data_IF_791266697540
#
_entry.id   IF_791266697540
#
_cell.length_a   1.000
_cell.length_b   1.000
_cell.length_c   1.000
_cell.angle_alpha   90.00
_cell.angle_beta   90.00
_cell.angle_gamma   90.00
#
_symmetry.space_group_name_H-M   'P 1'
#
loop_
_entity.id
_entity.type
_entity.pdbx_description
1 polymer ?
#
# COMPACT_ATOMS: atom_id res chain seq x y z
N UNK A 1 -54.43 -12.98 -36.29
CA UNK A 1 -53.41 -13.66 -35.39
C UNK A 1 -52.07 -13.10 -35.21
N UNK A 2 -51.68 -12.37 -36.08
CA UNK A 2 -49.98 -12.54 -35.98
C UNK A 2 -49.61 -11.10 -35.18
N UNK A 3 -50.39 -10.06 -35.04
CA UNK A 3 -49.91 -8.69 -34.04
C UNK A 3 -49.35 -9.62 -32.59
N UNK A 4 -50.50 -10.31 -31.84
CA UNK A 4 -50.00 -10.62 -30.49
C UNK A 4 -48.99 -11.68 -30.22
N UNK A 5 -48.50 -12.23 -31.18
CA UNK A 5 -47.52 -12.77 -31.38
C UNK A 5 -46.01 -12.28 -31.46
N UNK A 6 -46.00 -10.49 -32.26
CA UNK A 6 -44.73 -9.86 -32.21
C UNK A 6 -44.79 -9.14 -31.17
N UNK A 7 -45.84 -8.93 -29.91
CA UNK A 7 -45.65 -8.15 -29.09
C UNK A 7 -44.85 -8.69 -28.04
N UNK A 8 -45.07 -10.46 -27.44
CA UNK A 8 -44.64 -10.84 -26.51
C UNK A 8 -43.67 -10.97 -26.98
N UNK A 9 -43.27 -11.64 -27.97
CA UNK A 9 -41.30 -11.42 -28.38
C UNK A 9 -40.82 -10.47 -27.77
N UNK A 10 -41.26 -9.11 -28.27
CA UNK A 10 -40.44 -7.79 -27.91
C UNK A 10 -40.21 -7.91 -27.08
N UNK A 11 -41.45 -7.90 -25.50
CA UNK A 11 -41.56 -8.27 -24.29
C UNK A 11 -40.46 -9.03 -23.86
N UNK A 12 -40.28 -10.25 -24.26
CA UNK A 12 -39.21 -11.32 -23.46
C UNK A 12 -37.72 -10.89 -24.05
N UNK A 13 -37.18 -10.13 -25.01
CA UNK A 13 -36.30 -9.23 -25.76
C UNK A 13 -35.99 -8.88 -24.48
N UNK A 14 -37.00 -7.67 -23.95
CA UNK A 14 -36.34 -6.68 -23.26
C UNK A 14 -36.05 -7.14 -21.89
N UNK A 15 -36.74 -8.58 -21.29
CA UNK A 15 -36.28 -8.70 -19.61
C UNK A 15 -34.66 -9.62 -19.98
N UNK A 16 -34.24 -9.91 -20.87
CA UNK A 16 -32.49 -10.34 -21.09
C UNK A 16 -31.63 -9.33 -20.69
N UNK A 17 -32.09 -7.48 -20.60
CA UNK A 17 -30.75 -6.99 -20.67
C UNK A 17 -31.04 -6.45 -19.46
N UNK A 18 -31.45 -7.00 -18.59
CA UNK A 18 -31.87 -5.97 -17.28
C UNK A 18 -31.07 -7.42 -15.78
N UNK A 19 -29.67 -8.03 -16.16
CA UNK A 19 -29.31 -8.71 -15.49
C UNK A 19 -27.75 -8.55 -15.71
N UNK A 20 -27.43 -7.20 -15.27
CA UNK A 20 -25.48 -7.31 -15.42
C UNK A 20 -25.51 -5.59 -14.08
N UNK A 21 -25.50 -6.22 -13.49
CA UNK A 21 -25.19 -5.04 -12.35
C UNK A 21 -25.11 -5.65 -10.95
N UNK A 22 -24.73 -6.76 -10.23
CA UNK A 22 -24.29 -6.86 -9.00
C UNK A 22 -23.70 -6.03 -8.07
N UNK A 23 -23.33 -6.02 -7.02
CA UNK A 23 -22.72 -5.03 -6.17
C UNK A 23 -21.15 -5.67 -6.83
N UNK A 24 -20.02 -4.83 -7.69
CA UNK A 24 -18.72 -5.19 -7.38
C UNK A 24 -18.20 -6.33 -6.28
N UNK A 25 -17.69 -7.49 -6.37
CA UNK A 25 -17.55 -7.94 -5.05
C UNK A 25 -16.57 -7.13 -4.38
N UNK A 26 -17.03 -7.14 -2.93
CA UNK A 26 -15.82 -6.66 -2.10
C UNK A 26 -14.02 -6.81 -2.37
N UNK A 27 -13.32 -6.07 -2.14
CA UNK A 27 -12.25 -6.03 -2.46
C UNK A 27 -11.71 -6.83 -0.49
N UNK A 28 -11.10 -7.89 -1.23
CA UNK A 28 -10.73 -8.73 -0.01
C UNK A 28 -8.84 -8.74 0.33
N UNK A 29 -8.88 -8.14 1.37
CA UNK A 29 -7.22 -7.70 1.46
C UNK A 29 -6.17 -9.23 1.14
N UNK A 30 -6.69 -10.37 1.84
CA UNK A 30 -5.89 -11.98 1.68
C UNK A 30 -5.84 -12.39 0.07
N UNK A 31 -7.54 -12.36 -0.34
CA UNK A 31 -7.56 -12.98 -1.78
C UNK A 31 -7.14 -11.49 -2.93
N UNK A 32 -6.85 -10.06 -2.78
CA UNK A 32 -6.50 -9.48 -3.98
C UNK A 32 -5.69 -8.42 -3.74
N UNK A 33 -5.13 -8.23 -2.41
CA UNK A 33 -3.99 -7.44 -2.04
C UNK A 33 -2.67 -8.24 -1.40
N UNK A 34 -2.70 -8.89 -1.07
CA UNK A 34 -1.65 -9.68 0.12
C UNK A 34 -0.89 -10.49 -1.24
N UNK A 35 -1.65 -11.14 -2.12
CA UNK A 35 -0.56 -11.63 -2.74
C UNK A 35 0.00 -10.82 -4.05
N UNK A 36 0.03 -9.22 -3.82
CA UNK A 36 0.37 -8.55 -4.59
C UNK A 36 1.60 -7.65 -3.49
N UNK A 37 1.20 -7.87 -2.96
CA UNK A 37 2.82 -6.93 -1.93
C UNK A 37 3.47 -8.14 -1.34
N UNK A 38 3.25 -9.28 -1.26
CA UNK A 38 4.22 -10.72 -1.28
C UNK A 38 4.72 -10.83 -2.55
N UNK A 39 4.66 -10.42 -3.32
CA UNK A 39 5.47 -10.57 -5.02
C UNK A 39 5.96 -9.63 -5.22
N UNK A 40 5.34 -8.14 -4.97
CA UNK A 40 6.33 -6.77 -4.99
C UNK A 40 7.34 -6.39 -4.02
N UNK A 41 6.55 -6.52 -2.29
CA UNK A 41 6.75 -5.44 -1.86
C UNK A 41 7.60 -6.35 -0.27
N UNK A 42 7.61 -7.04 0.25
CA UNK A 42 7.41 -7.70 0.86
C UNK A 42 9.18 -8.28 1.17
N UNK A 43 9.82 -8.48 0.10
CA UNK A 43 10.99 -8.84 -0.46
C UNK A 43 11.81 -7.92 0.70
N UNK A 44 11.29 -6.37 0.59
CA UNK A 44 11.56 -5.43 1.78
C UNK A 44 11.24 -4.85 2.47
N UNK A 45 10.01 -5.37 2.79
CA UNK A 45 8.84 -4.43 3.72
C UNK A 45 7.82 -5.29 4.67
N UNK A 46 8.77 -6.53 5.16
CA UNK A 46 8.43 -8.01 6.14
C UNK A 46 8.75 -7.54 7.31
N UNK A 47 10.27 -7.13 7.52
CA UNK A 47 10.86 -7.79 8.60
C UNK A 47 11.10 -6.37 9.15
N UNK A 48 11.09 -6.68 10.52
CA UNK A 48 11.19 -5.61 11.94
C UNK A 48 11.99 -4.47 11.46
N UNK A 49 13.19 -4.51 10.69
CA UNK A 49 13.90 -3.13 10.39
C UNK A 49 13.50 -2.80 9.23
N UNK A 50 12.74 -3.27 8.66
CA UNK A 50 12.10 -3.27 7.42
C UNK A 50 12.64 -1.47 7.05
N UNK A 51 12.71 -1.03 5.70
CA UNK A 51 12.85 0.24 5.44
C UNK A 51 11.81 1.44 5.95
N UNK A 52 11.92 1.97 6.13
CA UNK A 52 10.54 3.15 6.99
C UNK A 52 10.09 2.34 8.34
N UNK A 53 10.16 1.62 8.78
CA UNK A 53 9.30 0.20 9.52
C UNK A 53 8.18 -0.30 9.20
N UNK A 54 8.38 0.09 7.38
CA UNK A 54 6.66 -0.32 6.97
C UNK A 54 6.88 -1.81 6.81
N UNK A 55 5.89 -2.68 7.34
CA UNK A 55 5.86 -3.76 7.47
C UNK A 55 4.42 -3.93 6.14
N UNK A 56 4.45 -4.93 5.64
CA UNK A 56 3.63 -4.95 4.20
C UNK A 56 3.20 -6.96 4.14
N UNK A 57 3.74 -7.71 5.00
CA UNK A 57 3.91 -9.31 5.56
C UNK A 57 2.50 -9.14 6.06
N UNK A 58 1.31 -8.39 6.25
CA UNK A 58 0.14 -8.47 7.02
C UNK A 58 -0.60 -6.68 7.03
N UNK A 59 -1.89 -7.05 7.17
CA UNK A 59 -3.11 -6.07 7.34
C UNK A 59 -2.69 -4.70 8.40
N UNK A 60 -2.50 -6.07 9.39
CA UNK A 60 -1.88 -4.93 10.73
C UNK A 60 -0.67 -4.35 10.66
N UNK A 61 0.44 -4.89 9.77
CA UNK A 61 1.66 -4.22 9.36
C UNK A 61 0.89 -3.20 8.42
N UNK A 62 0.36 -3.08 7.34
CA UNK A 62 -0.02 -1.71 6.43
C UNK A 62 -0.88 -0.71 6.74
N UNK A 63 -1.70 -1.57 8.08
CA UNK A 63 -2.74 -0.59 8.78
C UNK A 63 -1.72 0.14 10.02
N UNK A 64 -0.99 -0.08 10.32
CA UNK A 64 0.15 0.42 11.43
C UNK A 64 1.06 1.58 10.61
N UNK A 65 1.21 1.31 9.60
CA UNK A 65 1.88 2.85 8.27
C UNK A 65 3.72 2.14 8.81
N UNK A 66 4.13 3.54 8.57
CA UNK A 66 5.69 3.71 8.74
C UNK A 66 6.02 4.74 9.78
N UNK A 67 7.54 4.70 9.33
CA UNK A 67 8.29 5.60 10.58
C UNK A 67 9.44 6.00 10.04
N UNK A 68 9.81 7.29 10.18
CA UNK A 68 10.97 7.41 10.05
C UNK A 68 12.22 7.28 11.15
N UNK A 69 11.83 6.76 12.49
CA UNK A 69 12.68 6.40 13.51
C UNK A 69 13.41 5.25 12.72
N UNK A 70 14.96 5.37 13.06
CA UNK A 70 15.20 3.81 12.88
C UNK A 70 15.18 3.43 13.43
N UNK A 71 15.10 1.60 13.04
CA UNK A 71 14.92 0.37 14.42
C UNK A 71 16.49 0.31 14.63
N UNK A 72 17.56 0.04 13.55
CA UNK A 72 19.02 -0.17 13.85
C UNK A 72 20.18 1.30 13.19
N UNK A 73 20.46 1.79 13.79
CA UNK A 73 21.94 2.29 13.47
C UNK A 73 22.94 1.95 13.75
N UNK A 74 24.00 1.92 13.14
CA UNK A 74 25.29 1.72 13.57
C UNK A 74 26.12 2.39 14.73
N UNK A 75 25.58 4.03 14.83
CA UNK A 75 25.82 4.70 15.64
C UNK A 75 25.21 4.91 17.27
N UNK A 76 23.85 4.05 16.99
CA UNK A 76 22.84 4.49 18.22
C UNK A 76 23.39 3.90 19.54
N UNK A 77 23.15 5.05 20.32
CA UNK A 77 23.84 5.11 21.58
C UNK A 77 22.60 4.70 22.68
N UNK A 78 21.41 4.88 21.89
CA UNK A 78 20.14 4.90 22.78
C UNK A 78 19.12 3.70 22.57
N UNK A 79 18.27 3.25 23.32
CA UNK A 79 17.44 2.13 22.98
C UNK A 79 16.30 3.16 22.31
N UNK A 80 15.90 2.51 20.99
CA UNK A 80 14.65 3.45 20.32
C UNK A 80 13.49 2.24 20.71
N UNK A 81 12.65 2.78 21.06
CA UNK A 81 11.31 2.63 22.02
C UNK A 81 10.85 0.98 21.11
N UNK A 82 10.46 0.13 21.74
CA UNK A 82 9.82 -1.09 21.01
C UNK A 82 8.61 -0.64 19.77
N UNK A 83 8.71 -1.29 18.99
CA UNK A 83 7.53 -1.10 18.04
C UNK A 83 7.12 -2.64 17.18
N UNK A 84 7.55 -3.72 18.05
CA UNK A 84 7.09 -5.07 17.70
C UNK A 84 5.44 -4.79 17.32
N UNK A 85 4.86 -5.15 15.86
CA UNK A 85 3.61 -5.84 15.61
C UNK A 85 2.91 -6.13 16.65
N UNK A 86 1.60 -6.20 16.89
CA UNK A 86 1.06 -7.60 17.93
C UNK A 86 1.30 -7.30 19.39
N UNK A 87 2.22 -6.42 19.58
CA UNK A 87 2.84 -6.57 21.12
C UNK A 87 2.48 -4.91 21.70
N UNK A 88 3.27 -4.07 20.87
CA UNK A 88 4.06 -2.76 21.40
C UNK A 88 2.47 -2.10 21.43
N UNK A 89 1.73 -1.75 20.56
CA UNK A 89 0.47 -0.94 20.56
C UNK A 89 -0.23 -1.96 19.55
N UNK A 90 -1.63 -1.41 19.59
CA UNK A 90 -3.00 -1.81 18.82
C UNK A 90 -3.96 -1.13 18.50
N UNK A 91 -4.23 -0.71 16.93
CA UNK A 91 -5.01 -0.36 16.63
C UNK A 91 -4.31 1.22 16.45
N UNK A 92 -4.57 1.91 15.12
CA UNK A 92 -4.08 3.16 14.10
C UNK A 92 -3.44 4.11 15.48
N UNK A 93 -4.63 4.50 16.34
CA UNK A 93 -4.26 5.69 17.19
C UNK A 93 -3.11 5.91 18.35
N UNK A 94 -2.70 4.44 18.54
CA UNK A 94 -1.35 3.56 20.16
C UNK A 94 -0.35 3.67 18.73
N UNK A 95 -0.45 3.44 17.57
CA UNK A 95 0.68 3.53 16.51
C UNK A 95 1.27 4.74 16.05
N UNK A 96 0.22 5.79 15.63
CA UNK A 96 0.42 7.31 15.85
C UNK A 96 1.27 7.86 17.50
N UNK A 97 0.81 7.51 18.61
CA UNK A 97 1.29 7.95 19.05
C UNK A 97 2.63 7.77 19.64
N UNK A 98 3.11 6.41 18.60
CA UNK A 98 4.40 6.22 19.03
C UNK A 98 5.22 6.59 17.51
N UNK A 99 4.52 7.43 16.86
CA UNK A 99 5.71 8.55 15.81
C UNK A 99 5.06 7.27 14.37
N UNK A 100 4.41 6.63 14.50
CA UNK A 100 3.60 6.26 12.90
C UNK A 100 2.82 6.79 12.22
N UNK A 101 2.80 7.08 11.39
CA UNK A 101 1.97 7.80 10.48
C UNK A 101 1.25 6.81 9.15
N UNK A 102 -0.12 7.01 8.65
CA UNK A 102 -0.92 6.11 7.86
C UNK A 102 0.05 6.30 6.12
N UNK A 103 0.57 5.44 5.79
CA UNK A 103 0.57 4.90 4.35
C UNK A 103 -0.32 4.57 3.29
N UNK A 104 -1.68 4.60 3.89
CA UNK A 104 -3.21 3.93 3.26
C UNK A 104 -4.00 4.94 2.93
N UNK A 105 -4.37 6.39 4.26
CA UNK A 105 -5.19 7.15 4.47
C UNK A 105 -4.56 8.06 3.21
N UNK A 106 -5.80 8.95 2.71
CA UNK A 106 -5.76 10.45 2.51
C UNK A 106 -5.67 11.26 3.52
N UNK A 107 -4.42 12.30 3.18
CA UNK A 107 -4.45 13.68 4.34
C UNK A 107 -4.59 14.41 3.76
N UNK A 108 -6.20 14.88 4.00
CA UNK A 108 -6.72 16.27 3.72
C UNK A 108 -7.62 16.06 1.76
N UNK A 109 -7.20 16.87 1.14
CA UNK A 109 -6.85 16.79 -0.28
C UNK A 109 -5.97 16.15 -0.81
N UNK A 110 -4.81 15.67 -0.54
CA UNK A 110 -3.67 14.58 -0.81
C UNK A 110 -3.91 13.01 -0.92
N UNK A 111 -3.76 12.17 -2.11
CA UNK A 111 -3.91 11.01 -2.26
C UNK A 111 -3.51 10.42 -0.62
N UNK A 112 -3.31 9.00 -0.64
CA UNK A 112 -2.91 8.45 0.36
C UNK A 112 -1.13 8.02 -0.02
N UNK A 113 -0.26 8.10 0.72
CA UNK A 113 0.96 7.88 0.50
C UNK A 113 1.55 6.69 -0.35
N UNK A 114 0.89 5.39 0.14
CA UNK A 114 0.93 4.44 -1.26
C UNK A 114 0.56 4.50 -2.26
N UNK A 115 -0.40 5.23 -2.80
CA UNK A 115 -1.22 5.48 -4.35
C UNK A 115 -0.32 6.38 -4.88
N UNK A 116 0.28 7.57 -4.11
CA UNK A 116 1.47 8.34 -4.56
C UNK A 116 2.66 7.64 -4.68
N UNK A 117 3.12 6.76 -4.14
CA UNK A 117 4.58 5.86 -4.74
C UNK A 117 4.49 5.30 -5.62
N UNK A 118 3.44 4.41 -5.44
CA UNK A 118 2.95 3.76 -6.59
C UNK A 118 2.94 4.54 -8.19
N UNK A 119 1.78 5.58 -8.08
CA UNK A 119 1.94 6.57 -9.40
C UNK A 119 3.67 7.16 -9.86
N UNK A 120 4.61 7.16 -8.59
CA UNK A 120 5.43 7.94 -8.59
C UNK A 120 6.92 6.56 -9.65
N UNK A 121 6.56 5.42 -9.13
CA UNK A 121 6.69 4.13 -9.54
C UNK A 121 6.99 3.83 -11.47
N UNK A 122 5.01 3.94 -11.31
CA UNK A 122 4.76 3.71 -12.36
C UNK A 122 5.54 4.81 -13.37
N UNK A 123 5.29 6.11 -12.86
CA UNK A 123 5.74 7.08 -14.22
C UNK A 123 7.28 7.30 -14.61
N UNK A 124 7.90 6.25 -13.70
CA UNK A 124 9.55 5.90 -13.75
C UNK A 124 9.93 4.70 -13.06
N UNK A 125 9.79 3.93 -14.00
CA UNK A 125 9.69 2.42 -14.36
C UNK A 125 11.55 1.75 -14.10
N UNK A 126 11.42 0.98 -13.38
CA UNK A 126 12.73 0.71 -13.63
C UNK A 126 12.80 -0.24 -14.81
N UNK A 127 14.48 -0.40 -15.37
CA UNK A 127 14.11 -1.13 -16.35
C UNK A 127 14.37 -3.01 -16.03
N UNK A 128 13.46 -3.63 -16.38
CA UNK A 128 13.78 -5.01 -16.24
C UNK A 128 15.14 -5.31 -15.72
N UNK A 129 15.52 -5.88 -14.85
CA UNK A 129 17.29 -6.60 -14.34
C UNK A 129 17.86 -4.99 -14.10
N UNK A 130 17.18 -4.15 -14.09
CA UNK A 130 18.00 -3.16 -13.83
C UNK A 130 19.07 -3.50 -12.56
N UNK A 131 19.92 -2.78 -12.36
CA UNK A 131 20.23 -2.72 -10.17
C UNK A 131 19.81 -1.41 -9.89
N UNK A 132 19.24 -1.44 -9.02
CA UNK A 132 18.67 -0.78 -7.92
C UNK A 132 20.11 0.61 -7.89
N UNK A 133 19.67 1.47 -7.52
CA UNK A 133 21.06 2.45 -7.14
C UNK A 133 21.61 2.20 -5.94
N UNK A 134 22.95 2.21 -5.91
CA UNK A 134 23.93 1.85 -4.51
C UNK A 134 23.60 2.59 -3.59
N UNK A 135 22.42 3.98 -3.19
CA UNK A 135 22.40 4.58 -2.01
C UNK A 135 21.11 4.13 -1.49
N UNK A 136 20.48 3.44 -2.14
CA UNK A 136 19.27 2.68 -1.76
C UNK A 136 19.69 1.51 -1.50
N UNK A 137 20.21 1.05 -2.07
CA UNK A 137 21.02 -0.68 -1.20
C UNK A 137 21.33 -0.62 -0.27
N UNK A 138 22.65 0.30 0.10
CA UNK A 138 23.15 0.71 0.69
C UNK A 138 22.95 1.25 2.16
N UNK A 139 21.52 2.21 1.92
CA UNK A 139 20.56 2.78 2.85
C UNK A 139 21.54 3.97 3.34
N UNK A 140 22.46 4.64 2.54
CA UNK A 140 23.37 5.74 2.59
C UNK A 140 22.47 6.78 2.79
N UNK A 141 21.20 6.94 2.41
CA UNK A 141 20.38 8.12 2.27
C UNK A 141 19.08 8.52 2.99
N UNK A 142 19.08 7.29 4.44
CA UNK A 142 18.23 7.18 5.05
C UNK A 142 16.71 8.06 5.27
N UNK A 143 17.59 9.15 5.79
CA UNK A 143 16.69 10.57 5.75
C UNK A 143 15.44 10.51 4.82
N UNK A 144 16.21 10.42 3.60
CA UNK A 144 15.58 10.97 2.32
C UNK A 144 14.69 9.83 1.97
N UNK A 145 14.62 8.50 2.41
CA UNK A 145 14.18 7.20 1.80
C UNK A 145 12.61 7.19 2.58
N UNK A 146 12.28 7.83 3.20
CA UNK A 146 11.28 7.37 4.54
C UNK A 146 10.39 9.02 3.73
N UNK A 147 9.50 8.91 2.83
CA UNK A 147 8.73 10.32 3.02
C UNK A 147 7.83 9.84 3.85
N UNK A 148 7.29 11.38 4.15
CA UNK A 148 6.10 11.57 4.92
C UNK A 148 4.97 12.02 4.01
N UNK A 149 3.62 11.76 4.68
CA UNK A 149 2.65 12.63 3.52
C UNK A 149 3.13 14.30 3.80
N UNK A 150 3.03 14.47 2.29
CA UNK A 150 3.14 15.90 1.62
C UNK A 150 4.62 15.96 1.17
N UNK A 151 5.50 14.86 1.70
CA UNK A 151 6.74 15.06 1.42
C UNK A 151 7.27 14.16 0.08
N UNK A 152 7.95 14.80 -0.85
CA UNK A 152 8.63 14.24 -2.19
C UNK A 152 9.92 14.45 -1.92
N UNK A 153 10.40 13.29 -2.50
CA UNK A 153 11.70 12.92 -3.33
C UNK A 153 12.41 11.91 -4.28
N UNK A 154 13.22 11.96 -4.66
CA UNK A 154 13.63 10.93 -6.24
C UNK A 154 13.77 9.94 -5.42
N UNK A 155 13.61 9.05 -4.34
CA UNK A 155 13.82 7.92 -3.82
C UNK A 155 12.92 7.38 -3.61
N UNK A 156 11.55 8.14 -3.77
CA UNK A 156 10.15 7.49 -2.67
C UNK A 156 9.01 6.82 -3.69
N UNK A 157 9.78 6.65 -4.68
CA UNK A 157 8.90 6.05 -5.63
C UNK A 157 8.93 4.37 -5.93
N UNK A 158 7.80 3.80 -5.32
CA UNK A 158 7.66 2.27 -5.62
C UNK A 158 8.16 1.39 -6.45
N UNK A 159 9.19 1.12 -6.75
CA UNK A 159 9.78 0.72 -8.39
C UNK A 159 9.60 -0.74 -8.43
#
# INVERSE_FOLDING_TARGET
MSLRLITSAVLALVACIAQADGPAPAISYTRDIQPIFTEKCVACHACYDSACQLNLGSAEGAARGASKVPVYDGERSQATPTTRLFYDAFGKQAWQQKGFYSVLDAQGSQAALMARMLELGHNAPLQPNAKLPDDIVLGLNRENMCAMPGEFNAYAGAH
#
